data_IF_451463897203
#
_entry.id   IF_451463897203
#
_cell.length_a   1.000
_cell.length_b   1.000
_cell.length_c   1.000
_cell.angle_alpha   90.00
_cell.angle_beta   90.00
_cell.angle_gamma   90.00
#
_symmetry.space_group_name_H-M   'P 1'
#
loop_
_entity.id
_entity.type
_entity.pdbx_description
1 polymer ?
#
# COMPACT_ATOMS: atom_id res chain seq x y z
N UNK A 1 -15.76 6.03 -65.14
CA UNK A 1 -15.14 5.23 -64.21
C UNK A 1 -15.81 4.79 -63.57
N UNK A 2 -15.86 3.15 -63.58
CA UNK A 2 -16.63 2.24 -62.34
C UNK A 2 -16.07 2.53 -60.89
N UNK A 3 -17.36 3.12 -59.98
CA UNK A 3 -17.12 2.14 -58.78
C UNK A 3 -16.61 1.49 -58.42
N UNK A 4 -15.24 1.13 -57.53
CA UNK A 4 -14.64 -0.21 -57.42
C UNK A 4 -15.58 -0.82 -55.84
N UNK A 5 -16.30 0.05 -55.22
CA UNK A 5 -17.44 -0.71 -54.22
C UNK A 5 -18.41 -1.49 -54.82
N UNK A 6 -18.94 -0.93 -56.61
CA UNK A 6 -19.77 -1.55 -56.92
C UNK A 6 -19.92 -3.34 -57.16
N UNK A 7 -18.28 -3.39 -57.22
CA UNK A 7 -18.11 -4.75 -57.65
C UNK A 7 -17.03 -5.51 -56.71
N UNK A 8 -17.12 -4.70 -55.43
CA UNK A 8 -16.56 -5.95 -54.23
C UNK A 8 -16.27 -6.96 -54.53
N UNK A 9 -17.64 -7.98 -54.11
CA UNK A 9 -17.47 -9.50 -54.45
C UNK A 9 -16.49 -9.89 -55.40
N UNK A 10 -16.48 -9.79 -57.04
CA UNK A 10 -15.44 -9.86 -57.77
C UNK A 10 -13.93 -9.63 -57.42
N UNK A 11 -13.45 -8.59 -56.73
CA UNK A 11 -12.25 -8.22 -56.68
C UNK A 11 -11.95 -9.31 -55.84
N UNK A 12 -12.43 -9.54 -53.94
CA UNK A 12 -12.56 -10.37 -53.28
C UNK A 12 -12.09 -11.68 -53.94
N UNK A 13 -13.19 -12.31 -54.58
CA UNK A 13 -13.09 -13.53 -55.24
C UNK A 13 -11.22 -13.84 -56.64
N UNK A 14 -11.01 -12.38 -57.32
CA UNK A 14 -10.08 -12.13 -57.47
C UNK A 14 -8.77 -12.41 -56.83
N UNK A 15 -8.70 -11.79 -55.92
CA UNK A 15 -7.23 -11.76 -54.40
C UNK A 15 -7.49 -13.11 -53.95
N UNK A 16 -8.24 -13.37 -53.50
CA UNK A 16 -8.69 -15.21 -53.00
C UNK A 16 -8.47 -15.90 -53.79
N UNK A 17 -8.66 -16.42 -55.02
CA UNK A 17 -8.75 -17.62 -55.90
C UNK A 17 -8.03 -17.77 -57.29
N UNK A 18 -7.76 -16.47 -57.74
CA UNK A 18 -7.09 -15.90 -58.85
C UNK A 18 -5.45 -15.33 -58.55
N UNK A 19 -5.13 -14.82 -57.13
CA UNK A 19 -3.86 -14.34 -56.79
C UNK A 19 -3.91 -13.46 -57.44
N UNK A 20 -4.55 -12.22 -57.72
CA UNK A 20 -4.61 -11.14 -58.83
C UNK A 20 -3.39 -9.75 -58.00
N UNK A 21 -2.56 -9.30 -59.07
CA UNK A 21 -1.65 -8.40 -58.70
C UNK A 21 -0.65 -8.43 -57.85
N UNK A 22 -0.35 -9.86 -57.91
CA UNK A 22 1.20 -10.12 -57.82
C UNK A 22 2.51 -9.90 -58.49
N UNK A 23 3.13 -9.34 -58.26
CA UNK A 23 4.75 -8.81 -58.76
C UNK A 23 5.03 -9.67 -60.40
N UNK A 24 4.68 -10.93 -60.54
CA UNK A 24 5.44 -11.71 -61.63
C UNK A 24 3.62 -11.99 -62.61
N UNK A 25 2.24 -11.40 -62.16
CA UNK A 25 1.00 -11.30 -62.90
C UNK A 25 1.55 -10.32 -64.25
N UNK A 26 0.71 -11.01 -65.50
CA UNK A 26 0.86 -10.45 -66.61
C UNK A 26 -0.72 -9.87 -66.59
N UNK A 27 -1.29 -8.66 -65.91
CA UNK A 27 -2.36 -8.20 -66.31
C UNK A 27 -2.79 -7.47 -67.35
N UNK A 28 -3.78 -7.90 -68.58
CA UNK A 28 -3.92 -6.79 -69.56
C UNK A 28 -4.62 -5.10 -69.24
N UNK A 29 -4.32 -5.19 -68.16
CA UNK A 29 -4.60 -4.10 -67.70
C UNK A 29 -3.87 -3.15 -67.87
N UNK A 30 -3.99 -1.92 -68.11
CA UNK A 30 -2.95 -0.87 -67.76
C UNK A 30 -2.14 -0.25 -66.63
N UNK A 31 -1.20 0.24 -66.39
CA UNK A 31 -0.33 -0.23 -64.86
C UNK A 31 -1.29 1.61 -64.11
N UNK A 32 -1.71 2.00 -64.95
CA UNK A 32 -2.74 3.21 -64.35
C UNK A 32 -3.79 2.12 -63.46
N UNK A 33 -4.40 1.47 -63.90
CA UNK A 33 -5.42 0.80 -63.32
C UNK A 33 -5.38 -0.28 -62.45
N UNK A 34 -4.43 -0.56 -62.94
CA UNK A 34 -3.55 -1.71 -61.80
C UNK A 34 -3.20 -0.64 -60.14
N UNK A 35 -2.58 0.16 -60.22
CA UNK A 35 -2.09 1.38 -59.26
C UNK A 35 -3.83 1.71 -58.84
N UNK A 36 -4.74 2.30 -59.07
CA UNK A 36 -6.22 2.59 -58.51
C UNK A 36 -6.86 1.65 -57.60
N UNK A 37 -6.57 0.32 -58.45
CA UNK A 37 -7.34 -0.80 -57.90
C UNK A 37 -6.63 -0.95 -56.55
N UNK A 38 -5.19 -1.06 -56.84
CA UNK A 38 -4.60 -1.57 -55.69
C UNK A 38 -4.44 -0.57 -54.47
N UNK A 39 -4.59 1.03 -54.51
CA UNK A 39 -4.88 2.02 -53.55
C UNK A 39 -6.19 1.57 -53.57
N UNK A 40 -7.55 1.39 -54.04
CA UNK A 40 -8.93 1.00 -53.74
C UNK A 40 -9.16 -0.09 -52.26
N UNK A 41 -8.26 -1.20 -52.58
CA UNK A 41 -8.03 -2.43 -51.95
C UNK A 41 -7.28 -1.63 -50.65
N UNK A 42 -6.21 -1.46 -50.55
CA UNK A 42 -5.66 -0.79 -49.31
C UNK A 42 -6.34 0.04 -49.02
N UNK A 43 -7.01 1.40 -48.79
CA UNK A 43 -7.81 1.99 -48.57
C UNK A 43 -9.33 0.99 -47.99
N UNK A 44 -9.36 0.42 -48.55
CA UNK A 44 -10.83 -0.49 -47.68
C UNK A 44 -10.10 -1.30 -46.76
N UNK A 45 -9.25 -1.87 -47.03
CA UNK A 45 -8.22 -2.68 -45.41
C UNK A 45 -7.73 -1.34 -44.59
N UNK A 46 -7.59 -0.44 -44.58
CA UNK A 46 -7.12 0.58 -43.68
C UNK A 46 -8.31 0.97 -43.01
N UNK A 47 -9.32 1.41 -43.52
CA UNK A 47 -10.68 1.72 -42.86
C UNK A 47 -11.22 0.77 -42.22
N UNK A 48 -11.50 -0.50 -42.26
CA UNK A 48 -11.45 -1.70 -41.81
C UNK A 48 -10.90 -1.63 -40.49
N UNK A 49 -9.49 -1.82 -40.81
CA UNK A 49 -8.85 -1.94 -39.65
C UNK A 49 -9.07 -0.79 -38.41
N UNK A 50 -8.89 0.52 -39.04
CA UNK A 50 -9.08 1.87 -38.18
C UNK A 50 -10.43 1.65 -37.38
N UNK A 51 -11.74 0.84 -38.50
CA UNK A 51 -12.93 1.05 -37.91
C UNK A 51 -12.56 -0.34 -36.23
N UNK A 52 -12.20 -0.99 -37.04
CA UNK A 52 -12.39 -2.40 -35.83
C UNK A 52 -11.25 -1.94 -34.40
N UNK A 53 -10.43 -1.49 -34.48
CA UNK A 53 -9.52 -1.39 -33.62
C UNK A 53 -9.84 0.00 -32.68
N UNK A 54 -10.89 0.99 -33.69
CA UNK A 54 -11.52 2.18 -32.78
C UNK A 54 -12.98 1.74 -31.78
N UNK A 55 -13.51 0.21 -32.28
CA UNK A 55 -14.72 -0.36 -31.69
C UNK A 55 -13.98 -1.56 -30.54
N UNK A 56 -12.75 -1.50 -30.46
CA UNK A 56 -12.52 -2.46 -29.98
C UNK A 56 -12.37 -3.78 -30.10
N UNK A 57 -12.57 -4.47 -31.85
CA UNK A 57 -12.84 -5.25 -32.13
C UNK A 57 -11.55 -6.17 -32.65
N UNK A 58 -10.99 -6.31 -31.01
CA UNK A 58 -9.54 -6.44 -31.50
C UNK A 58 -9.34 -8.22 -32.01
N UNK A 59 -9.92 -9.22 -31.99
CA UNK A 59 -10.40 -10.35 -32.56
C UNK A 59 -10.84 -10.46 -33.88
N UNK A 60 -10.89 -9.35 -33.94
CA UNK A 60 -11.80 -9.33 -35.44
C UNK A 60 -10.86 -8.65 -36.70
N UNK A 61 -9.90 -7.62 -36.10
CA UNK A 61 -9.09 -6.77 -36.38
C UNK A 61 -7.84 -7.72 -36.65
N UNK A 62 -7.23 -8.56 -35.46
CA UNK A 62 -6.04 -9.44 -35.73
C UNK A 62 -6.57 -10.41 -36.75
N UNK A 63 -7.88 -11.06 -37.20
CA UNK A 63 -8.06 -12.15 -37.59
C UNK A 63 -8.11 -11.55 -39.68
N UNK A 64 -8.94 -10.09 -39.25
CA UNK A 64 -8.41 -9.47 -41.00
C UNK A 64 -7.27 -9.72 -41.19
N UNK A 65 -6.25 -8.82 -40.44
CA UNK A 65 -5.61 -8.41 -40.86
C UNK A 65 -4.06 -9.77 -40.92
N UNK A 66 -4.33 -10.73 -40.37
CA UNK A 66 -3.34 -12.28 -40.40
C UNK A 66 -4.09 -12.77 -42.14
N UNK A 67 -5.55 -12.38 -42.43
CA UNK A 67 -5.74 -13.10 -43.38
C UNK A 67 -5.00 -12.40 -44.97
N UNK A 68 -4.99 -10.99 -45.07
CA UNK A 68 -4.91 -10.20 -45.93
C UNK A 68 -3.36 -10.22 -45.67
N UNK A 69 -2.59 -10.36 -44.72
CA UNK A 69 -0.79 -10.25 -44.68
C UNK A 69 -0.75 -11.58 -45.56
N UNK A 70 -1.21 -12.88 -45.52
CA UNK A 70 -1.02 -14.31 -46.51
C UNK A 70 -1.59 -13.60 -48.19
N UNK A 71 -2.17 -12.55 -48.12
CA UNK A 71 -2.28 -12.97 -49.55
C UNK A 71 -1.18 -12.08 -50.58
N UNK A 72 -1.03 -12.45 -51.96
CA UNK A 72 -0.49 -12.52 -52.73
C UNK A 72 -0.26 -10.93 -53.42
N UNK A 73 -1.49 -10.00 -53.28
CA UNK A 73 -1.13 -8.90 -53.82
C UNK A 73 -0.77 -7.61 -52.66
N UNK A 74 -0.77 -8.37 -51.58
CA UNK A 74 0.24 -7.92 -50.22
C UNK A 74 1.86 -8.26 -50.21
N UNK A 75 2.37 -9.05 -51.28
CA UNK A 75 3.56 -9.76 -51.76
C UNK A 75 4.83 -8.64 -51.72
N UNK A 76 4.42 -7.67 -52.56
CA UNK A 76 5.20 -6.53 -52.71
C UNK A 76 5.50 -5.79 -51.62
N UNK A 77 6.97 -6.31 -51.52
CA UNK A 77 7.37 -5.15 -50.43
C UNK A 77 7.31 -4.10 -49.99
N UNK A 78 7.21 -3.11 -51.03
CA UNK A 78 6.34 -1.54 -50.46
C UNK A 78 5.00 -1.34 -50.00
N UNK A 79 4.30 -2.52 -50.46
CA UNK A 79 3.05 -2.80 -50.33
C UNK A 79 2.89 -3.23 -48.84
N UNK A 80 3.59 -4.25 -48.58
CA UNK A 80 4.00 -4.80 -46.91
C UNK A 80 4.45 -3.63 -46.10
N UNK A 81 5.40 -3.11 -46.37
CA UNK A 81 5.89 -1.26 -45.49
C UNK A 81 4.81 -0.42 -45.53
N UNK A 82 4.23 -0.45 -46.04
CA UNK A 82 3.34 0.90 -46.21
C UNK A 82 2.17 0.27 -45.12
N UNK A 83 1.50 -0.86 -45.40
CA UNK A 83 0.96 -1.54 -43.74
C UNK A 83 1.32 -1.25 -42.66
N UNK A 84 2.52 -2.02 -42.98
CA UNK A 84 3.17 -1.51 -41.58
C UNK A 84 2.92 -0.46 -40.78
N UNK A 85 3.86 0.20 -41.71
CA UNK A 85 3.92 1.93 -40.95
C UNK A 85 2.40 2.82 -40.59
N UNK A 86 1.23 1.94 -41.44
CA UNK A 86 0.10 2.24 -40.65
C UNK A 86 -0.58 1.78 -39.73
N UNK A 87 0.00 0.39 -39.33
CA UNK A 87 -0.50 0.15 -38.30
C UNK A 87 0.07 0.24 -36.90
N UNK A 88 1.07 0.84 -36.99
CA UNK A 88 1.76 1.23 -36.05
C UNK A 88 1.66 2.69 -35.69
N UNK A 89 1.58 3.71 -36.98
CA UNK A 89 0.99 5.07 -36.68
C UNK A 89 -0.64 4.41 -36.13
N UNK A 90 -1.77 3.91 -36.45
CA UNK A 90 -2.58 3.55 -36.05
C UNK A 90 -2.71 3.00 -34.43
N UNK A 91 -1.71 2.00 -33.46
CA UNK A 91 -1.16 1.99 -32.61
C UNK A 91 -0.47 3.63 -31.58
N UNK A 92 0.04 4.03 -32.08
CA UNK A 92 0.39 5.51 -31.57
C UNK A 92 -0.32 6.16 -31.12
N UNK A 93 -1.67 6.61 -32.45
CA UNK A 93 -2.91 7.69 -32.29
C UNK A 93 -4.23 6.42 -32.04
N UNK A 94 -4.47 5.72 -31.28
CA UNK A 94 -5.30 4.85 -30.62
C UNK A 94 -5.24 4.66 -28.82
N UNK A 95 -6.03 4.93 -28.32
CA UNK A 95 -5.68 4.80 -26.64
C UNK A 95 -5.93 3.64 -26.36
N UNK A 96 -7.21 2.55 -26.87
CA UNK A 96 -8.05 1.96 -26.39
C UNK A 96 -7.62 0.11 -26.60
N UNK A 97 -6.09 -0.10 -27.40
CA UNK A 97 -5.73 -1.21 -27.56
C UNK A 97 -5.17 -2.01 -26.34
N UNK A 98 -5.24 -3.32 -26.31
CA UNK A 98 -4.48 -4.33 -25.38
C UNK A 98 -2.68 -4.64 -25.75
N UNK A 99 -2.38 -4.81 -24.43
CA UNK A 99 -1.07 -5.25 -24.93
C UNK A 99 -0.60 -6.84 -25.47
N UNK A 100 -1.53 -8.13 -25.26
CA UNK A 100 -1.62 -9.16 -25.92
C UNK A 100 -1.77 -8.56 -27.35
N UNK A 101 -2.63 -7.68 -27.72
CA UNK A 101 -2.80 -7.66 -29.56
C UNK A 101 -2.11 -7.25 -30.00
N UNK A 102 -0.91 -5.87 -29.50
CA UNK A 102 0.41 -5.32 -30.04
C UNK A 102 1.11 -6.65 -29.74
N UNK A 103 1.42 -7.45 -28.77
CA UNK A 103 2.72 -8.47 -29.04
C UNK A 103 2.10 -9.12 -29.98
N UNK A 104 1.19 -10.01 -30.14
CA UNK A 104 0.63 -10.96 -31.51
C UNK A 104 0.59 -10.20 -32.83
N UNK A 105 0.80 -8.92 -32.98
CA UNK A 105 0.70 -8.07 -34.07
C UNK A 105 2.41 -8.13 -34.39
N UNK A 106 3.54 -8.08 -33.51
CA UNK A 106 4.49 -8.32 -33.65
C UNK A 106 5.59 -9.00 -33.90
N UNK A 107 4.91 -10.36 -33.39
CA UNK A 107 4.60 -12.19 -33.81
C UNK A 107 3.99 -11.76 -35.53
N UNK A 108 3.64 -11.31 -35.89
CA UNK A 108 2.99 -11.55 -37.06
C UNK A 108 4.24 -10.89 -38.26
N UNK A 109 4.28 -9.67 -37.85
CA UNK A 109 5.67 -9.16 -38.53
C UNK A 109 6.88 -9.30 -38.37
N UNK A 110 7.21 -10.26 -37.06
CA UNK A 110 8.79 -10.67 -37.21
C UNK A 110 9.62 -9.58 -36.18
N UNK A 111 8.70 -8.45 -35.59
CA UNK A 111 9.33 -7.50 -34.78
C UNK A 111 10.18 -7.72 -33.51
N UNK A 112 9.51 -8.78 -32.57
CA UNK A 112 9.87 -9.57 -31.98
C UNK A 112 11.33 -10.06 -31.67
N UNK A 113 12.19 -10.22 -33.01
CA UNK A 113 13.29 -10.14 -33.19
C UNK A 113 14.27 -9.64 -32.65
N UNK A 114 15.55 -9.79 -32.06
CA UNK A 114 16.71 -8.51 -31.98
C UNK A 114 16.97 -7.83 -33.04
N UNK A 115 16.87 -8.41 -34.04
CA UNK A 115 17.75 -7.43 -35.36
C UNK A 115 16.64 -7.08 -36.90
N UNK A 116 15.47 -7.17 -35.98
CA UNK A 116 14.19 -6.54 -36.94
C UNK A 116 14.48 -5.03 -37.17
N UNK A 117 14.20 -4.80 -38.41
CA UNK A 117 13.71 -3.12 -38.39
C UNK A 117 13.08 -2.79 -38.47
N UNK A 118 11.91 -2.08 -37.65
CA UNK A 118 10.50 -1.35 -37.52
C UNK A 118 10.64 0.10 -38.33
N UNK A 119 9.62 -0.22 -39.21
CA UNK A 119 9.70 1.20 -40.00
C UNK A 119 9.19 2.33 -39.55
N UNK A 120 9.61 2.49 -38.07
CA UNK A 120 9.36 4.04 -37.30
C UNK A 120 10.26 4.41 -37.09
N UNK A 121 10.28 5.62 -35.91
CA UNK A 121 11.22 6.55 -35.38
C UNK A 121 11.62 5.40 -33.83
N UNK A 122 12.80 5.44 -33.67
CA UNK A 122 13.15 4.61 -32.32
C UNK A 122 12.63 5.24 -30.95
N UNK A 123 12.28 6.33 -30.94
CA UNK A 123 11.25 7.01 -30.03
C UNK A 123 9.74 6.88 -30.16
N UNK A 124 9.15 6.63 -31.00
CA UNK A 124 7.96 6.04 -30.83
C UNK A 124 7.96 4.64 -30.97
N UNK A 125 8.66 3.90 -31.67
CA UNK A 125 8.65 2.91 -31.21
C UNK A 125 8.98 2.54 -29.23
N UNK A 126 9.76 2.94 -29.24
CA UNK A 126 9.80 2.77 -27.39
C UNK A 126 8.62 3.04 -26.61
N UNK A 127 7.93 4.54 -27.14
CA UNK A 127 6.76 5.12 -26.50
C UNK A 127 5.25 3.78 -26.76
N UNK A 128 5.63 3.05 -27.34
CA UNK A 128 4.71 2.11 -28.04
C UNK A 128 4.93 0.50 -26.46
N UNK A 129 6.42 0.29 -26.69
CA UNK A 129 6.47 -0.78 -25.48
C UNK A 129 6.25 -0.23 -24.36
N UNK A 130 6.79 1.19 -23.72
CA UNK A 130 6.52 1.84 -22.92
C UNK A 130 4.75 1.80 -22.59
N UNK A 131 3.85 2.22 -23.43
CA UNK A 131 2.80 1.87 -23.16
C UNK A 131 2.44 0.64 -22.56
N UNK A 132 3.13 -0.74 -23.37
CA UNK A 132 2.44 -1.75 -23.34
C UNK A 132 2.59 -2.18 -21.72
N UNK A 133 3.91 -2.29 -21.30
CA UNK A 133 4.20 -2.59 -19.85
C UNK A 133 3.68 -1.87 -19.00
N UNK A 134 3.00 -0.55 -18.68
CA UNK A 134 2.12 0.59 -18.48
C UNK A 134 0.54 -0.30 -18.01
N UNK A 135 0.33 -0.22 -19.33
CA UNK A 135 -1.26 -1.28 -19.64
C UNK A 135 -1.05 -2.57 -18.99
N UNK A 136 0.10 -3.36 -19.05
CA UNK A 136 -0.04 -4.77 -18.31
C UNK A 136 0.45 -4.81 -16.91
N UNK A 137 0.67 -3.49 -16.40
CA UNK A 137 1.32 -3.57 -15.07
C UNK A 137 -0.19 -3.00 -14.05
N UNK A 138 -0.60 -1.86 -15.15
CA UNK A 138 -1.79 -1.83 -14.72
C UNK A 138 -3.18 -3.13 -14.38
N UNK A 139 -2.85 -3.92 -15.34
CA UNK A 139 -3.93 -5.04 -15.13
C UNK A 139 -3.41 -5.92 -14.37
N UNK A 140 -2.38 -6.19 -14.24
CA UNK A 140 -1.76 -7.08 -12.77
C UNK A 140 -2.23 -6.67 -11.37
N UNK A 141 -2.53 -5.33 -11.61
CA UNK A 141 -3.23 -4.79 -10.32
C UNK A 141 -4.52 -4.73 -9.90
N UNK A 142 -5.18 -4.56 -11.40
CA UNK A 142 -6.70 -4.69 -11.54
C UNK A 142 -6.70 -6.35 -11.14
N UNK A 143 -6.18 -7.28 -11.62
CA UNK A 143 -6.31 -8.93 -11.19
C UNK A 143 -6.01 -9.11 -9.95
N UNK A 144 -4.89 -8.56 -9.61
CA UNK A 144 -4.65 -8.92 -7.66
C UNK A 144 -5.85 -8.04 -7.07
N UNK A 145 -6.33 -6.86 -7.22
CA UNK A 145 -7.42 -6.07 -6.52
C UNK A 145 -8.71 -7.48 -6.63
N UNK A 146 -8.84 -7.92 -8.03
CA UNK A 146 -9.72 -8.98 -8.23
C UNK A 146 -9.84 -10.20 -7.22
N UNK A 147 -8.77 -10.63 -7.03
CA UNK A 147 -7.76 -11.78 -6.17
C UNK A 147 -8.36 -11.46 -4.38
N UNK A 148 -8.51 -10.03 -4.46
CA UNK A 148 -9.02 -10.01 -3.02
C UNK A 148 -9.55 -10.54 -1.98
N UNK A 149 -10.42 -10.84 -2.54
CA UNK A 149 -11.83 -11.50 -1.98
C UNK A 149 -11.58 -12.85 -1.94
N UNK A 150 -11.37 -13.74 -2.84
CA UNK A 150 -10.76 -15.55 -2.36
C UNK A 150 -9.51 -15.54 -1.67
N UNK A 151 -8.96 -14.74 -1.99
CA UNK A 151 -7.58 -14.61 -1.21
C UNK A 151 -6.83 -13.40 -0.88
N UNK A 152 -6.77 -13.47 0.83
CA UNK A 152 -6.24 -12.17 0.71
C UNK A 152 -5.01 -12.06 0.81
N UNK A 153 -4.16 -11.37 0.44
CA UNK A 153 -2.45 -10.86 0.28
C UNK A 153 -2.35 -9.21 0.30
N UNK A 154 -1.31 -9.35 1.09
CA UNK A 154 -0.35 -8.20 1.10
C UNK A 154 -0.27 -7.85 -0.21
N UNK A 155 0.11 -7.87 -1.01
CA UNK A 155 0.23 -7.38 -2.81
C UNK A 155 -1.01 -6.90 -3.54
N UNK A 156 -1.75 -7.89 -3.00
CA UNK A 156 -3.57 -7.82 -3.13
C UNK A 156 -4.00 -6.75 -2.35
N UNK A 157 -3.76 -6.18 -1.37
CA UNK A 157 -4.64 -5.38 -0.75
C UNK A 157 -3.49 -3.46 -0.50
N UNK A 158 -2.49 -3.95 -0.79
CA UNK A 158 -1.70 -2.86 -1.74
C UNK A 158 -2.22 -2.33 -2.85
N UNK A 159 -2.14 -3.37 -3.78
CA UNK A 159 -3.28 -3.32 -5.42
C UNK A 159 -4.31 -2.18 -5.13
N UNK A 160 -5.20 -2.81 -4.58
CA UNK A 160 -6.51 -2.34 -3.80
C UNK A 160 -6.47 -1.09 -3.21
N UNK A 161 -5.29 -0.64 -2.25
CA UNK A 161 -5.60 0.91 -1.82
C UNK A 161 -5.24 1.66 -3.20
N UNK A 162 -4.21 1.48 -4.22
CA UNK A 162 -3.43 1.65 -5.11
C UNK A 162 -4.31 2.29 -5.90
N UNK A 163 -4.93 1.35 -6.31
CA UNK A 163 -6.10 1.40 -7.53
C UNK A 163 -7.63 2.58 -7.24
N UNK A 164 -7.66 1.95 -5.77
CA UNK A 164 -8.89 3.38 -5.10
C UNK A 164 -8.44 4.57 -4.83
N UNK A 165 -7.17 5.33 -5.32
CA UNK A 165 -7.05 6.47 -5.21
C UNK A 165 -7.80 7.60 -5.18
N UNK A 166 -8.83 6.93 -6.23
CA UNK A 166 -10.01 8.33 -6.58
C UNK A 166 -11.07 8.44 -5.41
N UNK A 167 -11.12 7.15 -4.65
CA UNK A 167 -12.19 6.96 -3.71
C UNK A 167 -11.96 6.95 -2.53
N UNK A 168 -11.54 7.95 -1.60
CA UNK A 168 -11.29 8.30 0.11
C UNK A 168 -11.76 7.75 0.99
N UNK A 169 -12.95 7.71 1.04
CA UNK A 169 -13.87 6.71 2.02
C UNK A 169 -13.53 5.40 1.84
N UNK A 170 -13.75 4.78 1.04
CA UNK A 170 -13.13 3.06 0.47
C UNK A 170 -11.88 2.97 1.16
N UNK A 171 -10.90 3.98 0.35
CA UNK A 171 -9.53 3.81 1.20
C UNK A 171 -9.21 3.97 2.46
N UNK A 172 -9.90 4.81 3.25
CA UNK A 172 -9.79 4.96 4.97
C UNK A 172 -10.32 3.64 5.10
N UNK A 173 -11.49 3.29 4.99
CA UNK A 173 -12.03 1.78 5.49
C UNK A 173 -10.91 0.66 5.20
N UNK A 174 -10.56 0.95 3.65
CA UNK A 174 -9.52 -0.47 3.67
C UNK A 174 -7.82 -0.14 4.27
N UNK A 175 -7.48 1.27 4.44
CA UNK A 175 -6.24 1.39 5.42
C UNK A 175 -6.57 1.24 6.56
N UNK A 176 -8.26 1.13 7.62
CA UNK A 176 -8.06 0.77 9.09
C UNK A 176 -7.54 -1.12 9.71
N UNK A 177 -7.82 -1.61 8.03
CA UNK A 177 -7.71 -3.09 8.59
C UNK A 177 -6.34 -3.31 7.94
N UNK A 178 -5.85 -2.90 7.69
CA UNK A 178 -4.04 -3.13 6.90
C UNK A 178 -3.18 -3.62 7.99
N UNK A 179 -2.14 -4.23 7.90
CA UNK A 179 -1.14 -5.00 8.83
C UNK A 179 0.02 -4.19 8.15
N UNK A 180 1.52 -4.30 8.71
CA UNK A 180 2.45 -3.96 8.84
C UNK A 180 2.76 -4.65 6.95
N UNK A 181 2.77 -5.61 7.09
CA UNK A 181 3.19 -6.47 5.86
C UNK A 181 2.06 -6.25 4.14
N UNK A 182 0.95 -5.71 4.25
CA UNK A 182 0.55 -4.39 3.37
C UNK A 182 0.90 -3.29 2.89
N UNK A 183 1.30 -2.72 4.58
CA UNK A 183 2.38 -1.09 4.04
C UNK A 183 3.39 -1.63 3.91
N UNK A 184 4.52 -2.48 3.76
CA UNK A 184 5.49 -2.88 3.38
C UNK A 184 5.24 -3.20 1.30
N UNK A 185 4.39 -3.84 1.38
CA UNK A 185 3.75 -4.10 -0.02
C UNK A 185 3.94 -2.84 -0.91
N UNK A 186 2.51 -1.72 -0.26
CA UNK A 186 2.90 -0.31 -0.56
C UNK A 186 3.90 -0.15 -0.81
N UNK A 187 5.09 0.25 0.08
CA UNK A 187 6.35 0.93 -0.32
C UNK A 187 6.91 0.17 -1.49
N UNK A 188 6.97 -1.12 -1.44
CA UNK A 188 7.41 -1.99 -2.91
C UNK A 188 7.00 -1.23 -4.12
N UNK A 189 5.56 -1.04 -4.00
CA UNK A 189 4.80 -0.80 -4.77
C UNK A 189 4.96 0.63 -5.62
N UNK A 190 4.73 1.04 -4.72
CA UNK A 190 5.08 3.02 -4.71
C UNK A 190 6.34 2.81 -5.45
N UNK A 191 7.16 2.44 -4.93
CA UNK A 191 8.90 2.54 -5.16
C UNK A 191 9.44 2.03 -6.89
N UNK A 192 8.24 0.82 -7.08
CA UNK A 192 8.16 0.20 -8.56
C UNK A 192 7.62 1.41 -9.35
N UNK A 193 6.83 1.62 -8.64
CA UNK A 193 6.01 2.51 -9.42
C UNK A 193 6.81 4.08 -10.32
N UNK A 194 7.20 4.43 -8.99
CA UNK A 194 8.10 5.71 -8.89
C UNK A 194 9.64 5.69 -9.70
N UNK A 195 10.37 4.31 -10.09
CA UNK A 195 11.27 4.06 -11.01
C UNK A 195 10.96 3.34 -12.23
N UNK A 196 9.86 2.87 -12.31
CA UNK A 196 9.74 2.46 -13.90
C UNK A 196 8.32 3.00 -14.75
N UNK A 197 7.63 4.17 -14.10
CA UNK A 197 6.40 4.73 -14.75
C UNK A 197 5.95 6.21 -14.32
N UNK A 198 6.82 6.69 -14.70
CA UNK A 198 6.95 8.63 -13.89
C UNK A 198 5.77 9.26 -14.65
N UNK A 199 5.60 8.79 -15.91
CA UNK A 199 4.79 9.79 -16.54
C UNK A 199 3.31 9.04 -16.47
N UNK A 200 2.86 8.33 -15.34
CA UNK A 200 1.94 8.13 -14.78
C UNK A 200 1.23 8.54 -13.41
N UNK A 201 1.97 9.36 -12.68
CA UNK A 201 1.84 10.07 -12.03
C UNK A 201 0.69 11.07 -11.67
N UNK A 202 0.14 11.83 -12.59
CA UNK A 202 -1.16 12.39 -13.09
C UNK A 202 -2.32 11.17 -12.76
N UNK A 203 -2.38 10.46 -12.29
CA UNK A 203 -3.32 8.96 -11.62
C UNK A 203 -3.65 9.66 -10.32
N UNK A 204 -2.40 9.63 -9.71
CA UNK A 204 -2.43 9.97 -7.93
C UNK A 204 -2.91 11.08 -7.65
N UNK A 205 -3.51 11.50 -6.18
CA UNK A 205 -3.76 12.79 -6.02
C UNK A 205 -2.55 13.59 -5.08
N UNK A 206 -2.46 14.59 -5.73
CA UNK A 206 -1.43 15.12 -5.83
C UNK A 206 0.09 15.12 -6.10
N UNK A 207 0.08 14.20 -7.55
CA UNK A 207 1.00 13.20 -8.21
C UNK A 207 1.97 12.74 -7.52
N UNK A 208 1.95 11.92 -6.05
CA UNK A 208 2.20 11.97 -5.15
C UNK A 208 2.49 9.84 -5.41
N UNK A 209 3.18 8.99 -5.72
CA UNK A 209 3.08 7.53 -5.50
C UNK A 209 2.85 7.14 -3.94
N UNK A 210 3.33 8.10 -3.09
CA UNK A 210 3.35 7.84 -1.53
C UNK A 210 2.11 8.47 -0.88
N UNK A 211 1.08 8.68 -1.74
CA UNK A 211 -0.15 9.56 -1.15
C UNK A 211 -0.78 8.43 -0.03
N UNK A 212 -0.51 7.31 0.31
CA UNK A 212 -1.08 6.54 1.32
C UNK A 212 -0.57 6.72 2.53
N UNK A 213 0.73 7.16 2.40
CA UNK A 213 1.48 7.44 3.89
C UNK A 213 0.75 8.24 4.81
N UNK A 214 -0.25 9.27 4.32
CA UNK A 214 -0.94 10.22 4.95
C UNK A 214 -2.69 9.19 5.34
N UNK A 215 -2.61 8.04 4.98
CA UNK A 215 -3.93 7.01 5.48
C UNK A 215 -3.42 6.57 6.98
N UNK A 216 -1.67 6.34 7.28
CA UNK A 216 -1.18 5.89 8.16
C UNK A 216 -1.92 5.98 9.56
N UNK A 217 -2.91 6.06 10.26
CA UNK A 217 -3.47 6.61 11.00
C UNK A 217 -2.84 5.93 12.25
N UNK A 218 -3.09 7.02 13.44
CA UNK A 218 -2.34 6.65 14.84
C UNK A 218 -2.85 5.47 15.53
N UNK A 219 -2.40 4.82 16.14
CA UNK A 219 -2.97 3.44 17.08
C UNK A 219 -2.80 4.12 18.51
N UNK A 220 -4.10 4.32 19.15
CA UNK A 220 -3.51 4.65 20.47
C UNK A 220 -3.31 3.00 21.21
N UNK A 221 -2.46 3.55 22.49
CA UNK A 221 -1.86 2.36 23.12
C UNK A 221 -3.77 1.63 23.65
N UNK A 222 -4.21 0.14 23.76
CA UNK A 222 -5.57 0.05 24.56
C UNK A 222 -4.99 -0.16 25.77
N UNK A 223 -5.88 0.46 26.42
CA UNK A 223 -6.25 0.86 28.14
C UNK A 223 -5.27 1.72 28.71
N UNK A 224 -4.42 2.32 27.92
CA UNK A 224 -2.95 3.95 28.53
C UNK A 224 -3.88 4.73 29.60
N UNK A 225 -5.18 4.76 29.74
CA UNK A 225 -5.41 6.11 30.48
C UNK A 225 -5.78 4.79 32.17
N UNK A 226 -6.66 3.98 31.88
CA UNK A 226 -6.96 2.85 32.91
C UNK A 226 -5.03 2.49 33.59
N UNK A 227 -4.69 1.90 32.45
CA UNK A 227 -2.96 1.70 33.37
C UNK A 227 -2.03 3.03 33.80
N UNK A 228 -2.32 4.15 33.22
CA UNK A 228 -1.66 5.41 34.03
C UNK A 228 -2.59 5.49 35.41
N UNK A 229 -3.89 5.59 35.17
CA UNK A 229 -4.50 5.79 36.46
C UNK A 229 -3.49 4.62 37.79
N UNK A 230 -4.06 3.47 37.41
CA UNK A 230 -3.54 2.31 38.88
C UNK A 230 -1.91 3.04 39.00
N UNK A 231 -0.91 3.05 38.37
CA UNK A 231 -0.16 3.28 38.16
C UNK A 231 0.36 4.59 39.10
N UNK A 232 -0.51 6.01 39.20
CA UNK A 232 -0.49 6.89 39.95
C UNK A 232 -1.38 6.89 41.15
N UNK A 233 -2.44 5.73 41.22
CA UNK A 233 -3.20 5.50 42.20
C UNK A 233 -1.71 5.01 43.52
N UNK A 234 -1.15 4.02 42.66
CA UNK A 234 -0.40 3.24 43.97
C UNK A 234 0.85 3.93 43.80
N UNK A 235 1.61 4.54 43.35
CA UNK A 235 2.69 5.85 43.85
C UNK A 235 2.28 6.37 44.38
N UNK A 236 1.15 7.58 44.72
CA UNK A 236 0.62 8.26 45.93
C UNK A 236 0.27 6.98 46.92
N UNK A 237 0.22 6.17 46.95
CA UNK A 237 0.19 5.81 47.99
C UNK A 237 1.44 5.37 48.72
N UNK A 238 2.01 4.86 48.03
CA UNK A 238 3.73 4.47 48.06
C UNK A 238 4.50 5.90 48.35
N UNK A 239 4.01 6.91 48.25
CA UNK A 239 4.81 7.72 48.54
C UNK A 239 4.35 8.57 49.94
N UNK A 240 3.05 8.58 49.97
CA UNK A 240 2.55 8.79 51.33
C UNK A 240 2.47 7.92 52.55
N UNK A 241 3.21 6.92 52.44
CA UNK A 241 3.44 5.75 53.13
C UNK A 241 4.27 6.11 54.06
N UNK A 242 5.40 6.96 54.59
CA UNK A 242 6.34 6.65 55.47
C UNK A 242 5.82 8.20 56.17
N UNK A 243 4.74 9.18 56.29
CA UNK A 243 4.33 9.99 56.70
C UNK A 243 3.01 9.64 57.58
N UNK A 244 2.12 8.63 56.83
CA UNK A 244 0.82 7.94 57.42
C UNK A 244 0.95 6.75 57.65
N UNK A 245 1.71 5.81 58.05
CA UNK A 245 1.74 4.35 58.17
C UNK A 245 0.55 3.80 57.47
N UNK A 246 1.04 2.32 57.46
CA UNK A 246 0.23 1.78 56.77
C UNK A 246 -1.26 1.00 56.87
N UNK A 247 -1.50 1.38 57.77
CA UNK A 247 -3.18 1.11 58.37
C UNK A 247 -4.00 2.50 57.78
N UNK A 248 -3.12 3.54 57.62
CA UNK A 248 -3.73 4.44 56.92
C UNK A 248 -3.84 4.86 55.96
N UNK A 249 -2.71 4.80 55.03
CA UNK A 249 -2.75 4.40 53.48
C UNK A 249 -3.49 3.59 53.32
N UNK A 250 -4.08 2.11 53.52
CA UNK A 250 -4.93 1.22 53.33
C UNK A 250 -6.36 1.96 53.23
N UNK A 251 -6.62 2.50 54.16
CA UNK A 251 -7.80 3.41 54.67
C UNK A 251 -8.21 4.61 53.93
N UNK A 252 -7.33 5.04 53.64
CA UNK A 252 -7.00 6.50 52.23
C UNK A 252 -7.16 5.70 50.88
N UNK A 253 -6.57 4.50 50.87
CA UNK A 253 -6.91 3.89 48.83
C UNK A 253 -7.75 4.58 48.09
N UNK A 254 -9.07 4.34 48.78
CA UNK A 254 -10.33 5.20 47.55
C UNK A 254 -9.79 6.61 47.44
N UNK A 255 -9.44 7.41 48.18
CA UNK A 255 -8.94 8.72 47.72
C UNK A 255 -7.68 8.74 47.05
N UNK A 256 -6.38 7.95 47.32
CA UNK A 256 -5.67 7.93 46.38
C UNK A 256 -6.32 7.23 44.81
N UNK A 257 -7.13 6.92 44.75
CA UNK A 257 -7.69 6.01 43.21
C UNK A 257 -8.50 7.20 43.38
N UNK A 258 -9.22 8.29 43.07
CA UNK A 258 -9.68 9.33 43.24
C UNK A 258 -8.47 10.21 42.43
N UNK A 259 -7.24 10.22 43.24
CA UNK A 259 -6.87 10.87 42.83
C UNK A 259 -5.55 10.53 41.86
N UNK A 260 -5.57 9.35 41.72
CA UNK A 260 -4.70 9.32 40.68
C UNK A 260 -5.82 9.45 39.24
N UNK A 261 -6.74 9.07 39.17
CA UNK A 261 -8.13 9.03 38.03
C UNK A 261 -8.27 10.37 37.81
N UNK A 262 -8.08 11.22 38.30
CA UNK A 262 -7.91 12.64 38.15
C UNK A 262 -6.79 13.17 37.84
N UNK A 263 -5.94 12.86 37.98
CA UNK A 263 -4.30 13.03 37.27
C UNK A 263 -4.11 12.17 36.02
N UNK A 264 -4.56 11.13 35.77
CA UNK A 264 -4.86 10.51 34.59
C UNK A 264 -5.89 11.26 33.63
N UNK A 265 -6.96 11.65 34.16
CA UNK A 265 -7.76 12.56 32.99
C UNK A 265 -7.06 14.05 32.95
N UNK A 266 -5.98 14.34 33.65
CA UNK A 266 -5.34 15.96 33.56
C UNK A 266 -4.47 15.73 32.42
N UNK A 267 -3.57 13.68 32.73
CA UNK A 267 -2.59 13.76 31.81
C UNK A 267 -3.18 13.68 30.11
N UNK A 268 -4.79 13.14 30.01
CA UNK A 268 -5.08 12.51 29.25
C UNK A 268 -5.28 13.92 28.08
N UNK A 269 -5.81 14.75 28.97
CA UNK A 269 -6.42 16.36 28.45
C UNK A 269 -4.86 17.02 27.69
N UNK A 270 -3.97 16.84 28.45
CA UNK A 270 -1.96 17.38 28.24
C UNK A 270 -1.92 16.57 27.12
N UNK A 271 -2.09 15.13 27.11
CA UNK A 271 -1.81 14.54 25.44
C UNK A 271 -2.79 14.92 24.87
N UNK A 272 -4.38 15.62 24.87
CA UNK A 272 -4.81 15.88 23.50
C UNK A 272 -3.95 17.26 22.91
N UNK A 273 -3.51 17.99 23.80
CA UNK A 273 -2.82 19.12 23.59
C UNK A 273 -1.14 18.71 23.13
N UNK A 274 -0.47 17.91 23.33
CA UNK A 274 0.48 16.87 22.88
C UNK A 274 0.23 16.82 21.49
N UNK A 275 -0.34 15.92 21.47
CA UNK A 275 -1.09 15.50 20.18
C UNK A 275 -1.05 16.54 19.07
N UNK A 276 -1.83 17.87 19.36
CA UNK A 276 -2.01 18.88 18.64
C UNK A 276 -0.18 19.22 17.80
N UNK A 277 -0.07 19.73 18.65
CA UNK A 277 2.12 20.09 18.95
C UNK A 277 2.73 19.08 18.17
N UNK A 278 2.39 18.14 18.06
CA UNK A 278 3.22 16.56 17.14
C UNK A 278 2.27 17.04 16.15
N UNK A 279 1.35 16.93 15.40
CA UNK A 279 1.19 16.97 14.02
C UNK A 279 2.16 17.38 12.95
N UNK A 280 2.80 19.04 14.05
CA UNK A 280 3.92 19.72 12.90
C UNK A 280 4.93 18.11 12.76
N UNK A 281 5.44 17.10 13.90
CA UNK A 281 6.32 16.59 13.65
C UNK A 281 5.88 15.33 12.96
N UNK A 282 4.76 15.07 12.30
CA UNK A 282 4.02 13.99 11.76
C UNK A 282 5.53 13.34 10.82
N UNK A 283 5.95 14.33 9.92
CA UNK A 283 7.06 13.21 8.74
C UNK A 283 8.10 12.66 9.64
N UNK A 284 8.13 13.60 10.84
CA UNK A 284 9.44 12.88 11.50
C UNK A 284 9.66 11.93 12.41
N UNK A 285 7.89 11.93 13.08
CA UNK A 285 7.99 10.65 13.64
C UNK A 285 7.39 9.04 12.85
N UNK A 286 7.17 9.33 11.38
CA UNK A 286 6.57 8.36 10.82
C UNK A 286 8.48 7.91 10.02
N UNK A 287 9.01 8.34 9.69
CA UNK A 287 10.58 8.20 9.62
C UNK A 287 11.31 7.24 10.89
N UNK A 288 10.92 7.90 12.08
CA UNK A 288 11.81 7.19 12.91
C UNK A 288 10.75 6.03 13.47
N UNK A 289 9.67 5.78 13.53
CA UNK A 289 8.40 4.60 13.73
C UNK A 289 8.91 3.79 12.24
N UNK A 290 9.20 4.23 11.20
CA UNK A 290 9.66 2.67 10.17
C UNK A 290 10.91 2.58 10.35
N UNK A 291 11.95 3.34 10.93
CA UNK A 291 12.93 3.16 11.26
C UNK A 291 13.05 1.58 12.34
N UNK A 292 12.16 2.56 13.10
CA UNK A 292 11.92 1.30 14.77
C UNK A 292 11.11 -0.07 13.82
N UNK A 293 10.42 -0.03 13.14
CA UNK A 293 10.08 -1.25 12.76
C UNK A 293 11.25 -2.20 11.87
N UNK A 294 12.04 -1.62 10.86
CA UNK A 294 13.12 -1.85 9.73
C UNK A 294 14.30 -2.81 11.16
N UNK A 295 14.28 -1.97 12.29
CA UNK A 295 15.13 -2.68 13.15
C UNK A 295 14.48 -3.63 13.96
N UNK A 296 13.12 -3.83 13.83
CA UNK A 296 11.90 -5.02 14.94
C UNK A 296 12.25 -4.58 16.04
N UNK A 297 12.23 -2.63 16.47
CA UNK A 297 12.09 -2.45 17.58
C UNK A 297 10.91 -2.48 18.16
N UNK A 298 9.80 -2.22 17.28
CA UNK A 298 8.39 -1.81 16.42
C UNK A 298 7.61 -3.01 16.10
N UNK A 299 6.23 -3.80 16.44
CA UNK A 299 5.72 -4.39 15.24
C UNK A 299 4.71 -4.04 14.61
N UNK A 300 4.54 -2.23 14.72
CA UNK A 300 3.40 -1.76 13.52
C UNK A 300 3.92 -0.18 13.45
N UNK A 301 4.16 0.53 12.34
CA UNK A 301 4.94 1.25 12.13
C UNK A 301 3.03 2.90 12.92
N UNK A 302 2.30 1.75 12.73
CA UNK A 302 1.29 2.79 13.30
C UNK A 302 1.56 3.34 14.70
N UNK A 303 2.34 2.33 15.36
CA UNK A 303 2.60 2.91 16.61
C UNK A 303 3.78 4.45 16.70
N UNK A 304 3.34 5.52 17.09
CA UNK A 304 4.12 6.47 16.14
C UNK A 304 5.36 6.49 17.73
N UNK A 305 6.12 6.71 17.06
CA UNK A 305 7.00 6.45 18.61
C UNK A 305 7.59 7.93 18.93
N UNK A 306 7.53 9.30 18.75
CA UNK A 306 7.62 10.06 19.37
C UNK A 306 6.06 11.11 20.23
N UNK A 307 5.32 10.58 19.44
CA UNK A 307 3.71 10.74 19.83
C UNK A 307 3.21 9.94 20.65
N UNK A 308 3.62 8.45 21.07
CA UNK A 308 3.75 7.62 22.02
C UNK A 308 4.90 7.77 23.31
N UNK A 309 6.03 7.88 23.06
CA UNK A 309 7.24 8.27 24.07
C UNK A 309 7.06 9.05 24.91
N UNK A 310 6.73 10.40 24.46
CA UNK A 310 6.49 11.80 25.16
C UNK A 310 5.47 11.73 26.27
N UNK A 311 4.09 10.98 26.56
CA UNK A 311 3.74 10.34 27.13
C UNK A 311 4.31 9.64 28.19
N UNK A 312 4.62 8.65 28.10
CA UNK A 312 5.76 7.69 28.00
C UNK A 312 6.81 8.00 29.11
N UNK A 313 7.32 9.11 29.05
CA UNK A 313 8.67 10.06 30.14
C UNK A 313 8.00 10.64 30.15
N UNK A 314 7.22 11.27 30.05
CA UNK A 314 6.37 12.75 31.31
C UNK A 314 5.46 11.62 32.43
N UNK A 315 5.30 10.51 32.18
CA UNK A 315 4.28 9.85 33.10
C UNK A 315 5.61 9.20 34.18
N UNK A 316 7.14 8.47 33.49
CA UNK A 316 8.38 8.30 34.44
C UNK A 316 8.99 9.24 34.55
N UNK A 317 8.49 10.78 34.57
CA UNK A 317 9.44 11.77 35.29
C UNK A 317 8.49 12.14 36.58
N UNK A 318 6.91 11.88 36.52
CA UNK A 318 6.36 11.79 37.49
C UNK A 318 6.63 11.08 38.81
N UNK A 319 6.88 9.74 37.73
CA UNK A 319 6.83 8.61 39.12
C UNK A 319 8.56 8.53 39.50
N UNK A 320 9.28 9.14 38.56
CA UNK A 320 10.86 9.56 39.47
C UNK A 320 10.89 10.34 40.52
N UNK A 321 10.00 11.55 40.42
CA UNK A 321 9.92 12.31 41.38
C UNK A 321 9.04 11.95 42.83
N UNK A 322 8.35 11.02 42.74
CA UNK A 322 7.33 10.64 43.91
C UNK A 322 8.19 9.50 44.25
N UNK A 323 8.76 8.77 43.66
CA UNK A 323 9.17 7.11 44.24
C UNK A 323 10.93 6.93 43.81
N UNK A 324 11.60 7.97 43.35
CA UNK A 324 12.97 7.95 43.26
C UNK A 324 12.84 6.77 42.01
N UNK A 325 14.93 6.39 42.32
CA UNK A 325 15.18 5.79 41.05
C UNK A 325 14.78 4.40 41.24
N UNK A 326 14.15 3.79 42.28
CA UNK A 326 13.54 2.25 42.37
C UNK A 326 12.08 2.73 41.90
N UNK A 327 11.46 3.33 41.97
CA UNK A 327 10.14 3.53 41.10
C UNK A 327 10.39 3.20 39.80
N UNK A 328 11.26 4.41 39.14
CA UNK A 328 11.73 4.65 37.55
C UNK A 328 12.49 2.98 37.16
N UNK A 329 12.93 2.60 37.69
CA UNK A 329 13.39 1.36 37.43
C UNK A 329 12.43 0.01 36.91
N UNK A 330 11.33 0.02 38.13
CA UNK A 330 10.46 -0.75 38.29
C UNK A 330 9.85 -0.91 36.75
N UNK A 331 8.80 0.91 36.52
CA UNK A 331 8.49 0.99 35.12
C UNK A 331 9.05 0.77 34.29
N UNK A 332 10.65 0.78 34.27
CA UNK A 332 11.22 0.74 32.86
C UNK A 332 11.13 -0.88 32.64
N UNK A 333 11.70 -1.23 33.85
CA UNK A 333 11.67 -3.03 33.70
C UNK A 333 10.54 -3.54 33.61
N UNK A 334 9.62 -3.26 34.02
CA UNK A 334 7.89 -3.69 33.44
C UNK A 334 7.71 -3.39 32.27
N UNK A 335 8.34 -2.28 31.35
CA UNK A 335 8.00 -1.69 30.07
C UNK A 335 8.71 -2.84 29.34
N UNK A 336 10.11 -3.35 29.58
CA UNK A 336 11.02 -4.03 29.00
C UNK A 336 10.43 -5.64 29.40
N UNK A 337 9.69 -6.02 29.90
CA UNK A 337 9.62 -7.22 30.06
C UNK A 337 8.03 -7.57 29.22
N UNK A 338 7.09 -6.35 29.12
CA UNK A 338 6.46 -6.23 27.87
C UNK A 338 6.64 -6.54 26.56
N UNK A 339 8.00 -5.58 26.24
CA UNK A 339 8.08 -5.62 24.77
C UNK A 339 8.51 -6.81 24.25
N UNK A 340 9.39 -7.80 25.44
CA UNK A 340 9.85 -8.83 24.93
C UNK A 340 8.66 -10.26 24.60
N UNK A 341 7.54 -9.90 24.87
CA UNK A 341 6.60 -10.87 25.14
C UNK A 341 5.91 -11.22 23.76
N UNK A 342 6.11 -12.59 23.17
CA UNK A 342 5.39 -12.32 21.66
C UNK A 342 4.08 -12.60 21.58
N UNK A 343 3.85 -11.75 20.43
CA UNK A 343 2.28 -11.27 20.07
C UNK A 343 1.21 -12.04 20.21
N UNK A 344 1.71 -13.60 20.26
CA UNK A 344 0.96 -14.71 20.29
C UNK A 344 0.46 -14.83 21.63
N UNK A 345 0.96 -13.99 22.64
CA UNK A 345 0.09 -14.32 23.70
C UNK A 345 -0.93 -13.78 24.04
N UNK A 346 -1.35 -12.95 22.84
CA UNK A 346 -2.72 -12.19 23.10
C UNK A 346 -3.79 -12.71 22.47
N UNK A 347 -5.18 -13.87 23.48
CA UNK A 347 -5.90 -14.68 22.88
C UNK A 347 -6.79 -13.62 22.40
N UNK A 348 -7.58 -13.89 21.23
CA UNK A 348 -8.75 -13.00 20.45
C UNK A 348 -9.61 -13.44 20.33
N UNK A 349 -10.15 -13.99 21.95
CA UNK A 349 -11.42 -14.06 22.11
C UNK A 349 -12.34 -13.66 23.20
N UNK A 350 -14.02 -12.99 22.75
CA UNK A 350 -14.56 -12.14 23.23
C UNK A 350 -15.23 -12.99 24.12
N UNK A 351 -15.86 -14.36 23.69
CA UNK A 351 -17.02 -15.19 24.45
C UNK A 351 -17.20 -15.93 25.91
N UNK A 352 -15.61 -15.64 26.68
CA UNK A 352 -15.37 -16.07 27.60
C UNK A 352 -15.04 -15.83 28.79
N UNK A 353 -15.66 -14.59 29.43
CA UNK A 353 -15.82 -13.41 30.91
C UNK A 353 -15.48 -14.27 32.03
N UNK A 354 -16.74 -14.87 31.87
CA UNK A 354 -17.04 -15.71 33.32
C UNK A 354 -16.53 -16.72 33.72
N UNK A 355 -15.73 -17.74 33.03
CA UNK A 355 -15.44 -19.11 33.62
C UNK A 355 -13.92 -19.10 34.38
N UNK A 356 -13.41 -18.20 33.75
CA UNK A 356 -11.37 -18.14 34.41
C UNK A 356 -11.46 -16.72 34.62
N UNK A 357 -12.03 -15.96 35.88
CA UNK A 357 -11.86 -14.18 36.71
C UNK A 357 -10.40 -14.04 36.46
N UNK A 358 -9.32 -15.03 37.00
CA UNK A 358 -7.67 -14.33 36.72
C UNK A 358 -7.25 -14.20 35.35
N UNK A 359 -7.61 -14.80 34.23
CA UNK A 359 -7.40 -14.39 32.92
C UNK A 359 -8.25 -13.45 32.49
N UNK A 360 -9.74 -13.20 33.06
CA UNK A 360 -10.16 -11.63 32.73
C UNK A 360 -9.21 -10.67 33.43
N UNK A 361 -9.10 -10.20 34.46
CA UNK A 361 -8.23 -9.84 35.08
C UNK A 361 -6.72 -9.53 34.09
N UNK A 362 -6.09 -10.36 33.72
CA UNK A 362 -5.09 -10.53 33.15
C UNK A 362 -5.19 -9.21 31.41
N UNK A 363 -6.66 -9.75 30.86
CA UNK A 363 -7.33 -9.11 29.88
C UNK A 363 -7.25 -7.92 29.86
N UNK A 364 -8.05 -7.78 31.61
CA UNK A 364 -8.24 -5.93 31.76
C UNK A 364 -6.83 -5.24 31.85
N UNK A 365 -6.18 -5.85 32.92
CA UNK A 365 -4.73 -5.22 32.71
C UNK A 365 -3.92 -4.94 31.37
N UNK A 366 -4.14 -6.61 30.47
CA UNK A 366 -3.16 -6.41 29.74
C UNK A 366 -1.94 -7.04 29.97
N UNK A 367 -1.58 -7.03 31.07
CA UNK A 367 -0.23 -7.43 31.53
C UNK A 367 0.01 -8.44 31.67
N UNK A 368 0.72 -9.22 31.30
CA UNK A 368 1.20 -10.92 31.60
C UNK A 368 1.45 -11.15 32.83
N UNK A 369 1.33 -12.44 33.21
CA UNK A 369 1.83 -13.11 34.74
C UNK A 369 3.49 -12.49 35.10
N UNK A 370 4.15 -12.11 34.39
CA UNK A 370 5.40 -12.07 34.77
C UNK A 370 5.59 -10.54 35.10
N UNK A 371 4.84 -9.85 34.30
CA UNK A 371 4.89 -8.15 34.74
C UNK A 371 3.87 -8.29 36.00
N UNK A 372 2.58 -8.82 36.59
CA UNK A 372 2.37 -9.05 37.64
C UNK A 372 2.77 -9.57 39.20
N UNK A 373 3.63 -10.30 38.81
CA UNK A 373 5.01 -11.33 39.78
C UNK A 373 5.88 -10.12 39.82
N UNK A 374 6.23 -9.54 39.21
CA UNK A 374 7.57 -8.13 38.92
C UNK A 374 6.91 -7.44 39.92
N UNK A 375 5.69 -6.83 39.08
CA UNK A 375 4.95 -5.26 39.75
C UNK A 375 4.58 -5.28 41.80
N UNK A 376 3.96 -6.93 41.55
CA UNK A 376 3.37 -7.03 43.26
C UNK A 376 4.96 -7.17 44.04
N UNK A 377 5.85 -7.69 43.62
CA UNK A 377 7.33 -7.94 44.00
C UNK A 377 7.92 -6.06 44.43
N UNK A 378 7.62 -5.35 43.55
CA UNK A 378 8.62 -4.16 43.24
C UNK A 378 7.66 -3.38 44.41
N UNK A 379 6.27 -3.84 44.75
CA UNK A 379 5.65 -2.50 45.42
C UNK A 379 6.16 -2.59 46.99
N UNK A 380 6.25 -3.84 47.36
CA UNK A 380 6.67 -4.83 48.64
C UNK A 380 8.07 -4.04 49.14
N UNK A 381 8.94 -3.89 47.71
CA UNK A 381 10.29 -3.50 47.75
C UNK A 381 10.33 -2.26 48.20
N UNK A 382 9.37 -1.27 47.17
CA UNK A 382 9.39 0.18 47.19
C UNK A 382 8.80 0.53 48.88
N UNK A 383 7.68 -0.42 48.98
CA UNK A 383 6.87 0.03 50.50
C UNK A 383 7.74 0.11 51.78
N UNK A 384 9.11 -1.36 51.62
CA UNK A 384 9.67 -1.81 52.60
C UNK A 384 10.59 -0.31 52.75
N UNK A 385 11.26 -0.16 51.76
CA UNK A 385 12.43 1.00 51.37
C UNK A 385 11.75 2.04 51.79
N UNK A 386 10.90 2.34 51.65
CA UNK A 386 9.98 3.70 52.04
C UNK A 386 9.80 4.24 53.60
N UNK A 387 9.61 3.15 54.26
CA UNK A 387 9.35 3.03 55.83
C UNK A 387 10.49 2.89 56.77
N UNK A 388 11.64 2.04 56.17
CA UNK A 388 12.98 2.11 56.62
C UNK A 388 13.48 3.39 56.37
N UNK A 389 14.04 3.84 55.02
CA UNK A 389 15.13 4.99 54.29
C UNK A 389 14.37 5.70 53.67
N UNK A 390 13.21 6.48 54.03
CA UNK A 390 12.68 7.49 53.33
C UNK A 390 13.76 8.54 53.21
N UNK A 391 13.57 9.47 51.96
CA UNK A 391 14.19 10.53 51.49
C UNK A 391 15.39 10.62 50.85
N UNK A 392 15.73 9.30 50.38
CA UNK A 392 16.90 8.49 49.80
C UNK A 392 16.82 9.23 48.06
N UNK A 393 17.49 8.87 47.59
CA UNK A 393 17.71 9.16 45.99
C UNK A 393 16.81 8.02 45.42
N UNK A 394 16.84 6.57 46.29
CA UNK A 394 16.00 5.98 45.96
C UNK A 394 14.62 5.28 46.14
N UNK A 395 13.83 6.69 46.81
CA UNK A 395 12.67 6.88 47.52
C UNK A 395 12.03 8.23 46.94
N UNK A 396 12.84 9.22 46.46
CA UNK A 396 12.46 10.35 46.30
C UNK A 396 13.44 10.97 45.33
N UNK A 397 13.18 12.00 44.02
CA UNK A 397 13.93 12.55 43.00
C UNK A 397 14.62 13.56 43.11
N UNK A 398 14.21 14.24 44.33
CA UNK A 398 14.69 15.29 44.89
C UNK A 398 15.93 15.30 45.19
N UNK A 399 16.94 15.89 44.96
CA UNK A 399 18.06 16.01 45.57
C UNK A 399 17.97 17.69 46.60
N UNK A 400 17.79 16.90 48.16
CA UNK A 400 18.42 17.69 48.85
C UNK A 400 19.16 18.72 49.22
#
# INVERSE_FOLDING_TARGET
>A
MNDPEAHRHLLTWGIEQRQWLTPWQRIPASEFEQHCLARALTAALYRKLDQQLATGQEQQFFDCLEHHSQQAWLGDFARRQALQVHLLNLFLNTEDWSPPLFQRVCRLFAWDVESAVVPIAQEQWQALHRRCEQQAWLGELRYLMQQRLPHPSARANAATLFLLATQPGQQAELAAGIVEADWQACEQLAATFATRFPDLLGMFPNHDPWFWKALIGHKDPPHGVKRAACVLTLTLALNSLPGSGLMVTLFMLPLYALGGVLAAQVGKWLLSHWTSLTQSLQDLDQRASEWCVRHKLTADRRYLVIRNGGPLLALAVVIWHWLGVLGLATYLINGAIGLLQPASAVPADRQYRWRKPLQAIYRIAGLSWLQWVFCVSMVVVIGYVQLHMPGTLLTQGRLR
#
